data_IF_739847819376
#
_entry.id   IF_739847819376
#
_cell.length_a   1.000
_cell.length_b   1.000
_cell.length_c   1.000
_cell.angle_alpha   90.00
_cell.angle_beta   90.00
_cell.angle_gamma   90.00
#
_symmetry.space_group_name_H-M   'P 1'
#
loop_
_entity.id
_entity.type
_entity.pdbx_description
1 polymer ?
#
# COMPACT_ATOMS: atom_id res chain seq x y z
N UNK A 1 -0.24 60.45 -21.59
CA UNK A 1 1.39 60.67 -22.02
C UNK A 1 2.27 59.59 -21.18
N UNK A 2 2.66 58.82 -21.67
CA UNK A 2 3.55 57.97 -22.58
C UNK A 2 3.39 56.48 -22.52
N UNK A 3 2.54 55.86 -23.50
CA UNK A 3 3.33 54.66 -24.75
C UNK A 3 4.51 53.72 -24.67
N UNK A 4 4.56 52.84 -24.32
CA UNK A 4 5.28 51.49 -25.00
C UNK A 4 6.48 52.00 -26.11
N UNK A 5 7.12 50.88 -26.04
CA UNK A 5 6.93 49.10 -26.77
C UNK A 5 7.45 47.98 -26.09
N UNK A 6 6.79 46.82 -26.20
CA UNK A 6 6.91 45.53 -27.29
C UNK A 6 7.38 45.29 -28.11
N UNK A 7 7.94 43.87 -28.56
CA UNK A 7 8.68 43.48 -29.06
C UNK A 7 9.99 42.64 -29.33
N UNK A 8 10.28 41.71 -28.88
CA UNK A 8 11.42 40.53 -29.34
C UNK A 8 10.31 39.48 -29.59
N UNK A 9 10.34 39.48 -30.80
CA UNK A 9 10.70 38.53 -32.47
C UNK A 9 11.00 37.08 -31.92
N UNK A 10 10.23 36.23 -32.06
CA UNK A 10 9.60 35.81 -33.40
C UNK A 10 11.20 34.65 -34.42
N UNK A 11 10.92 33.88 -33.85
CA UNK A 11 11.30 32.70 -34.98
C UNK A 11 13.21 32.69 -35.51
N UNK A 12 13.10 31.22 -34.79
CA UNK A 12 14.03 30.01 -35.28
C UNK A 12 13.67 28.72 -35.77
N UNK A 13 12.37 29.41 -37.24
CA UNK A 13 11.77 28.52 -37.89
C UNK A 13 13.01 27.52 -39.06
N UNK A 14 12.86 25.95 -38.96
CA UNK A 14 13.45 25.18 -40.13
C UNK A 14 14.87 25.59 -40.34
N UNK A 15 15.70 24.13 -40.36
CA UNK A 15 16.68 23.32 -40.75
C UNK A 15 15.89 21.84 -40.58
N UNK A 16 15.39 21.39 -41.49
CA UNK A 16 15.41 20.69 -42.78
C UNK A 16 16.02 19.40 -42.42
N UNK A 17 15.13 18.28 -42.74
CA UNK A 17 15.47 17.19 -43.80
C UNK A 17 17.14 16.23 -43.29
N UNK A 18 17.48 15.38 -43.52
CA UNK A 18 17.00 14.27 -44.10
C UNK A 18 18.05 13.10 -43.80
N UNK A 19 17.18 12.12 -43.79
CA UNK A 19 17.87 10.72 -44.42
C UNK A 19 16.74 9.28 -43.57
N UNK A 20 15.90 8.88 -44.60
CA UNK A 20 15.49 7.98 -44.84
C UNK A 20 16.49 6.84 -45.07
N UNK A 21 17.08 5.25 -44.78
CA UNK A 21 17.35 4.36 -45.26
C UNK A 21 16.36 3.33 -44.81
N UNK A 22 16.11 2.32 -45.68
CA UNK A 22 15.47 1.40 -45.78
C UNK A 22 15.85 0.69 -46.14
N UNK A 23 17.31 0.09 -45.69
CA UNK A 23 17.89 -0.80 -46.72
C UNK A 23 17.48 -2.53 -46.89
N UNK A 24 16.77 -2.13 -48.13
CA UNK A 24 16.35 -3.67 -48.44
C UNK A 24 17.33 -4.71 -48.85
N UNK A 25 17.15 -6.29 -48.33
CA UNK A 25 17.14 -7.32 -49.10
C UNK A 25 18.42 -8.09 -49.27
N UNK A 26 18.90 -9.65 -48.69
CA UNK A 26 19.25 -10.44 -49.04
C UNK A 26 18.44 -11.42 -48.49
N UNK A 27 17.68 -12.45 -49.49
CA UNK A 27 17.72 -13.71 -49.99
C UNK A 27 17.74 -13.98 -51.20
N UNK A 28 18.28 -15.23 -51.77
CA UNK A 28 18.25 -16.71 -51.17
C UNK A 28 19.27 -17.24 -51.16
N UNK A 29 19.13 -18.13 -50.07
CA UNK A 29 20.04 -19.71 -50.90
C UNK A 29 19.60 -20.87 -49.96
N UNK A 30 18.68 -21.93 -50.84
CA UNK A 30 18.38 -23.11 -49.95
C UNK A 30 19.83 -24.27 -50.44
N UNK A 31 20.04 -23.83 -49.08
CA UNK A 31 20.75 -25.37 -48.60
C UNK A 31 20.47 -26.89 -48.56
N UNK A 32 20.47 -27.74 -49.76
CA UNK A 32 19.81 -29.42 -49.87
C UNK A 32 20.28 -29.82 -48.48
N UNK A 33 19.34 -31.32 -47.54
CA UNK A 33 19.68 -31.69 -46.94
C UNK A 33 20.29 -32.87 -47.39
N UNK A 34 21.39 -33.65 -46.79
CA UNK A 34 21.90 -35.18 -47.54
C UNK A 34 20.95 -36.07 -47.13
N UNK A 35 21.25 -37.50 -47.63
CA UNK A 35 20.14 -38.49 -48.18
C UNK A 35 19.65 -39.00 -46.85
N UNK A 36 18.57 -39.44 -46.86
CA UNK A 36 17.47 -40.20 -46.42
C UNK A 36 18.32 -41.31 -45.43
N UNK A 37 18.66 -41.46 -44.09
CA UNK A 37 19.17 -42.69 -43.56
C UNK A 37 17.16 -43.16 -43.06
N UNK A 38 17.95 -44.89 -43.47
CA UNK A 38 16.45 -45.40 -42.90
C UNK A 38 16.23 -45.69 -41.61
N UNK A 39 14.72 -45.48 -41.33
CA UNK A 39 13.88 -45.94 -40.48
C UNK A 39 14.24 -47.21 -39.43
N UNK A 40 14.61 -47.36 -38.79
CA UNK A 40 14.45 -48.58 -37.81
C UNK A 40 13.37 -48.61 -37.45
N UNK A 41 12.53 -49.76 -37.33
CA UNK A 41 11.52 -49.39 -36.41
C UNK A 41 11.81 -49.98 -35.10
N UNK A 42 11.65 -48.63 -34.20
CA UNK A 42 11.90 -48.60 -33.12
C UNK A 42 10.00 -49.44 -32.76
N UNK A 43 10.43 -50.35 -31.48
CA UNK A 43 9.36 -51.07 -30.63
C UNK A 43 8.34 -50.24 -29.70
N UNK A 44 7.36 -50.21 -30.51
CA UNK A 44 6.03 -48.81 -29.83
C UNK A 44 6.06 -49.61 -28.57
N UNK A 45 6.72 -48.74 -27.64
CA UNK A 45 6.08 -49.05 -26.23
C UNK A 45 4.63 -48.44 -25.90
N UNK A 46 3.84 -49.02 -25.32
CA UNK A 46 2.21 -48.76 -24.84
C UNK A 46 2.44 -47.30 -24.37
N UNK A 47 1.25 -46.56 -24.97
CA UNK A 47 1.30 -45.37 -24.29
C UNK A 47 1.31 -45.29 -22.56
N UNK A 48 2.15 -44.01 -21.88
CA UNK A 48 2.14 -43.61 -20.58
C UNK A 48 1.14 -43.83 -20.07
N UNK A 49 0.84 -44.49 -19.26
CA UNK A 49 -0.21 -44.62 -18.59
C UNK A 49 -0.13 -42.90 -17.90
N UNK A 50 -1.52 -42.34 -18.10
CA UNK A 50 -1.74 -41.04 -17.80
C UNK A 50 -2.15 -40.80 -16.30
N UNK A 51 -0.91 -40.76 -15.20
CA UNK A 51 -1.14 -41.15 -13.85
C UNK A 51 -1.77 -39.86 -13.55
N UNK A 52 -3.07 -39.18 -13.16
CA UNK A 52 -3.44 -38.16 -12.61
C UNK A 52 -2.41 -37.47 -11.75
N UNK A 53 -2.13 -36.46 -12.82
CA UNK A 53 -0.68 -35.21 -11.86
C UNK A 53 -1.61 -35.50 -10.54
N UNK A 54 -1.01 -35.25 -9.49
CA UNK A 54 -1.85 -34.85 -8.65
C UNK A 54 -1.63 -33.56 -8.73
N UNK A 55 -3.63 -32.98 -8.49
CA UNK A 55 -3.80 -30.88 -8.81
C UNK A 55 -3.09 -30.74 -7.20
N UNK A 56 -1.98 -29.99 -7.51
CA UNK A 56 -1.17 -29.18 -6.38
C UNK A 56 -2.59 -28.36 -6.06
N UNK A 57 -3.34 -28.52 -4.71
CA UNK A 57 -4.00 -27.88 -4.28
C UNK A 57 -3.73 -26.20 -4.41
N UNK A 58 -4.51 -25.35 -4.30
CA UNK A 58 -3.96 -23.89 -4.84
C UNK A 58 -4.17 -23.69 -3.07
N UNK A 59 -2.94 -22.71 -2.92
CA UNK A 59 -3.25 -21.88 -1.09
C UNK A 59 -4.54 -21.42 -1.08
N UNK A 60 -5.21 -21.55 -0.16
CA UNK A 60 -6.25 -20.79 0.46
C UNK A 60 -6.09 -20.28 1.35
N UNK A 61 -7.03 -19.14 2.25
CA UNK A 61 -7.22 -18.11 3.03
C UNK A 61 -7.97 -18.43 3.58
N UNK A 62 -8.98 -19.13 5.13
CA UNK A 62 -10.27 -19.24 5.78
C UNK A 62 -10.25 -18.44 6.76
N UNK A 63 -11.93 -17.64 7.27
CA UNK A 63 -11.79 -17.37 8.72
C UNK A 63 -11.39 -17.88 9.91
N UNK A 64 -11.52 -19.44 10.03
CA UNK A 64 -10.80 -20.15 10.96
C UNK A 64 -9.81 -20.06 11.07
N UNK A 65 -8.17 -19.28 9.56
CA UNK A 65 -6.89 -19.30 10.14
C UNK A 65 -6.09 -17.97 11.50
N UNK A 66 -7.69 -17.56 11.20
CA UNK A 66 -7.31 -15.56 11.81
C UNK A 66 -7.76 -15.59 13.46
N UNK A 67 -7.73 -16.87 13.85
CA UNK A 67 -8.34 -17.08 15.54
C UNK A 67 -7.51 -16.55 16.17
N UNK A 68 -5.88 -16.69 15.70
CA UNK A 68 -5.04 -16.39 16.57
C UNK A 68 -4.53 -15.09 17.32
N UNK A 69 -3.81 -14.44 17.66
CA UNK A 69 -3.18 -13.42 18.63
C UNK A 69 -3.06 -12.53 17.59
N UNK A 70 -2.53 -12.81 16.57
CA UNK A 70 -1.59 -12.34 15.63
C UNK A 70 -2.03 -12.72 14.06
N UNK A 71 -2.37 -12.09 13.01
CA UNK A 71 -2.94 -12.16 11.45
C UNK A 71 -1.50 -12.42 10.46
N UNK A 72 -0.56 -12.19 11.08
CA UNK A 72 0.20 -12.50 10.28
C UNK A 72 0.82 -13.93 9.74
N UNK A 73 0.70 -15.13 10.80
CA UNK A 73 1.26 -16.43 10.25
C UNK A 73 -0.04 -16.79 9.31
N UNK A 74 -1.22 -16.66 8.92
CA UNK A 74 -1.91 -17.66 8.14
C UNK A 74 -1.50 -16.34 5.90
N UNK A 75 -1.14 -15.47 6.60
CA UNK A 75 -1.19 -14.92 5.19
C UNK A 75 0.51 -15.32 4.76
N UNK A 76 1.54 -15.34 5.82
CA UNK A 76 3.01 -16.03 5.70
C UNK A 76 2.44 -17.31 5.11
N UNK A 77 1.86 -18.31 5.62
CA UNK A 77 1.51 -19.67 5.22
C UNK A 77 1.04 -19.78 3.70
N UNK A 78 0.18 -18.93 3.30
CA UNK A 78 -0.28 -18.89 2.15
C UNK A 78 0.55 -17.96 1.11
N UNK A 79 1.67 -17.28 1.39
CA UNK A 79 2.81 -16.85 0.60
C UNK A 79 3.83 -18.28 0.38
N UNK A 80 4.15 -18.53 1.57
CA UNK A 80 5.15 -19.63 1.76
C UNK A 80 4.79 -20.76 0.81
N UNK A 81 3.54 -21.33 0.99
CA UNK A 81 2.92 -22.43 0.15
C UNK A 81 2.61 -21.85 -1.80
N UNK A 82 3.28 -20.71 -1.99
CA UNK A 82 3.41 -20.56 -3.61
C UNK A 82 1.74 -19.66 -3.82
N UNK A 83 1.66 -19.30 -3.03
CA UNK A 83 0.44 -18.16 -2.95
C UNK A 83 0.68 -16.76 -3.53
N UNK A 84 -0.18 -16.31 -4.71
CA UNK A 84 0.25 -14.77 -5.38
C UNK A 84 -0.05 -13.35 -4.50
N UNK A 85 1.06 -12.97 -4.07
CA UNK A 85 0.48 -11.63 -3.34
C UNK A 85 -0.58 -10.94 -3.98
N UNK A 86 -0.30 -10.90 -5.35
CA UNK A 86 -1.26 -10.02 -6.56
C UNK A 86 -2.75 -10.32 -5.91
N UNK A 87 -2.89 -11.51 -5.42
CA UNK A 87 -4.55 -12.07 -5.29
C UNK A 87 -4.42 -11.65 -3.90
N UNK A 88 -3.84 -11.68 -3.24
CA UNK A 88 -4.40 -11.99 -1.77
C UNK A 88 -5.38 -10.27 -1.12
N UNK A 89 -5.58 -9.65 -1.53
CA UNK A 89 -6.27 -8.69 -1.17
C UNK A 89 -7.73 -9.38 -1.70
N UNK A 90 -8.15 -9.42 -2.88
CA UNK A 90 -8.93 -10.33 -3.90
C UNK A 90 -9.93 -11.10 -2.88
N UNK A 91 -8.69 -12.35 -2.27
CA UNK A 91 -8.62 -13.51 -1.58
C UNK A 91 -9.47 -13.35 0.06
N UNK A 92 -8.83 -11.79 0.45
CA UNK A 92 -8.83 -11.73 1.99
C UNK A 92 -10.50 -11.27 1.89
N UNK A 93 -10.51 -10.34 1.15
CA UNK A 93 -12.04 -9.60 0.89
C UNK A 93 -13.15 -10.34 1.10
N UNK A 94 -12.90 -11.60 -0.22
CA UNK A 94 -13.66 -12.74 -0.63
C UNK A 94 -14.16 -13.68 0.84
N UNK A 95 -13.28 -13.34 1.92
CA UNK A 95 -13.93 -14.19 3.16
C UNK A 95 -15.01 -13.52 3.86
N UNK A 96 -15.97 -13.99 4.07
CA UNK A 96 -16.83 -13.86 5.13
C UNK A 96 -16.73 -14.27 6.50
N UNK A 97 -16.86 -13.16 7.22
CA UNK A 97 -15.86 -13.21 8.76
C UNK A 97 -17.50 -13.05 9.54
N UNK A 98 -18.26 -12.52 9.28
CA UNK A 98 -19.63 -12.34 9.72
C UNK A 98 -20.99 -12.55 9.31
N UNK A 99 -21.45 -14.47 8.96
CA UNK A 99 -22.46 -14.87 8.23
C UNK A 99 -23.50 -14.26 8.45
N UNK A 100 -23.60 -14.06 10.15
CA UNK A 100 -25.05 -13.43 10.59
C UNK A 100 -25.56 -11.62 9.38
N UNK A 101 -24.42 -10.98 9.50
CA UNK A 101 -24.34 -9.43 9.46
C UNK A 101 -23.77 -10.14 7.35
N UNK A 102 -23.52 -10.75 7.26
CA UNK A 102 -22.67 -11.20 5.89
C UNK A 102 -21.44 -9.54 5.60
N UNK A 103 -20.78 -9.41 6.54
CA UNK A 103 -19.61 -9.12 6.47
C UNK A 103 -18.51 -9.39 5.92
N UNK A 104 -17.63 -9.01 5.28
CA UNK A 104 -16.20 -9.23 4.47
C UNK A 104 -15.39 -9.39 5.38
N UNK A 105 -14.12 -10.09 5.40
CA UNK A 105 -12.93 -9.65 5.50
C UNK A 105 -12.52 -7.89 4.97
N UNK A 106 -12.24 -6.76 5.40
CA UNK A 106 -11.65 -6.13 4.86
C UNK A 106 -10.16 -5.89 4.65
N UNK A 107 -9.38 -5.57 3.68
CA UNK A 107 -8.03 -5.72 3.16
C UNK A 107 -7.81 -4.84 2.18
N UNK A 108 -7.06 -4.00 2.68
CA UNK A 108 -6.05 -3.60 1.37
C UNK A 108 -4.52 -3.99 1.52
N UNK A 109 -4.34 -4.35 0.32
CA UNK A 109 -2.97 -4.69 -0.29
C UNK A 109 -1.67 -3.95 -0.98
N UNK A 110 -0.87 -3.25 -0.70
CA UNK A 110 0.37 -3.10 -1.63
C UNK A 110 1.66 -3.38 -1.72
N UNK A 111 2.20 -3.62 -2.47
CA UNK A 111 3.15 -4.00 -2.76
C UNK A 111 4.74 -2.28 -3.02
N UNK A 112 5.32 -2.32 -1.65
CA UNK A 112 5.73 -1.02 -1.75
C UNK A 112 7.25 -1.45 -1.23
N UNK A 113 8.56 -0.71 -1.92
CA UNK A 113 10.11 -0.72 -1.32
C UNK A 113 9.30 0.36 -0.24
N UNK A 114 9.17 0.18 1.44
CA UNK A 114 9.52 0.83 2.62
C UNK A 114 11.04 1.01 2.96
N UNK A 115 11.61 -0.45 3.28
CA UNK A 115 12.87 -0.13 3.41
C UNK A 115 14.21 0.50 2.93
N UNK A 116 14.01 1.36 1.24
CA UNK A 116 14.88 1.74 0.44
C UNK A 116 15.88 0.60 -0.10
N UNK A 117 15.57 -1.02 -0.29
CA UNK A 117 16.78 -1.14 -0.75
C UNK A 117 16.50 -2.11 -1.96
N UNK A 118 14.84 -1.63 -3.12
CA UNK A 118 14.71 -2.01 -4.08
C UNK A 118 13.74 -3.41 -4.32
N UNK A 119 13.28 -4.17 -2.70
CA UNK A 119 12.33 -5.46 -2.92
C UNK A 119 11.26 -4.41 -2.16
N UNK A 120 9.82 -4.85 -3.51
CA UNK A 120 8.63 -4.33 -2.47
C UNK A 120 8.19 -5.46 -1.45
N UNK A 121 7.68 -4.64 -0.28
CA UNK A 121 7.81 -5.29 0.80
C UNK A 121 6.09 -5.49 0.31
N UNK A 122 5.21 -6.48 1.20
CA UNK A 122 3.49 -6.10 1.41
C UNK A 122 3.24 -5.52 2.52
N UNK A 123 2.55 -4.07 2.23
CA UNK A 123 2.01 -3.36 3.33
C UNK A 123 0.72 -3.58 3.36
N UNK A 124 -0.05 -4.09 4.70
CA UNK A 124 -1.50 -4.70 4.33
C UNK A 124 -2.22 -3.91 5.74
N UNK A 125 -3.41 -3.93 5.43
CA UNK A 125 -4.32 -3.54 6.40
C UNK A 125 -5.61 -4.66 6.58
N UNK A 126 -5.87 -5.04 7.06
CA UNK A 126 -6.76 -5.95 8.06
C UNK A 126 -7.83 -5.34 8.75
N UNK A 127 -9.28 -5.51 8.17
CA UNK A 127 -10.58 -5.48 9.27
C UNK A 127 -11.09 -6.65 9.56
N UNK A 128 -11.38 -7.12 10.77
CA UNK A 128 -11.95 -8.91 10.33
C UNK A 128 -13.42 -8.58 11.45
N UNK A 129 -14.56 -8.56 11.01
CA UNK A 129 -15.36 -8.54 11.88
C UNK A 129 -15.41 -9.88 12.88
N UNK A 130 -15.84 -9.64 13.63
CA UNK A 130 -16.28 -11.16 14.89
C UNK A 130 -17.64 -10.75 15.27
N UNK A 131 -18.60 -10.36 14.81
CA UNK A 131 -19.81 -10.15 15.21
C UNK A 131 -20.61 -9.58 16.47
N UNK A 132 -21.34 -8.95 16.79
CA UNK A 132 -21.75 -8.65 17.94
C UNK A 132 -21.45 -7.21 17.88
N UNK A 133 -21.03 -6.42 17.08
CA UNK A 133 -20.17 -4.83 17.24
C UNK A 133 -18.59 -5.19 17.18
N UNK A 134 -18.41 -6.04 17.32
CA UNK A 134 -16.72 -6.02 17.47
C UNK A 134 -16.00 -6.52 15.99
N UNK A 135 -14.62 -5.66 15.80
CA UNK A 135 -14.20 -6.00 14.86
C UNK A 135 -12.51 -5.89 15.41
N UNK A 136 -11.27 -7.06 14.77
CA UNK A 136 -10.06 -6.41 14.81
C UNK A 136 -9.39 -6.36 13.76
N UNK A 137 -8.44 -5.03 14.06
CA UNK A 137 -8.07 -4.31 13.09
C UNK A 137 -6.15 -4.54 13.27
N UNK A 138 -5.77 -4.56 12.26
CA UNK A 138 -4.43 -4.52 12.08
C UNK A 138 -3.69 -4.10 10.88
N UNK A 139 -2.23 -3.50 11.47
CA UNK A 139 -1.45 -3.11 10.34
C UNK A 139 -0.29 -4.16 10.47
N UNK A 140 0.23 -4.59 9.13
CA UNK A 140 1.35 -5.79 8.76
C UNK A 140 1.88 -5.22 8.04
N UNK A 141 4.02 -5.14 8.25
CA UNK A 141 4.70 -5.28 6.87
C UNK A 141 4.95 -6.30 6.72
N UNK A 142 5.01 -7.68 5.57
CA UNK A 142 6.29 -8.45 5.52
C UNK A 142 7.09 -7.80 4.55
N UNK A 143 8.38 -8.17 5.02
CA UNK A 143 9.45 -8.25 3.91
C UNK A 143 9.98 -9.84 3.30
N UNK A 144 10.21 -9.75 1.92
CA UNK A 144 10.38 -11.18 1.45
C UNK A 144 11.99 -11.29 2.02
N UNK A 145 12.25 -12.73 2.57
CA UNK A 145 13.59 -13.12 2.56
C UNK A 145 13.69 -13.93 2.60
N UNK A 146 14.84 -14.13 1.57
CA UNK A 146 15.60 -15.99 1.11
C UNK A 146 14.48 -16.38 0.81
N UNK A 147 13.49 -15.95 0.47
CA UNK A 147 12.46 -17.23 -0.17
C UNK A 147 11.59 -17.42 1.22
N UNK A 148 11.27 -16.66 2.31
CA UNK A 148 10.35 -16.60 2.97
C UNK A 148 9.66 -15.29 3.56
N UNK A 149 8.72 -15.17 4.05
CA UNK A 149 7.86 -13.62 4.59
C UNK A 149 8.28 -13.10 5.77
N UNK A 150 9.19 -12.71 5.77
CA UNK A 150 8.95 -12.29 7.51
C UNK A 150 8.31 -11.13 7.80
N UNK A 151 7.55 -10.69 9.13
CA UNK A 151 6.87 -9.74 9.58
C UNK A 151 7.86 -8.75 10.20
N UNK A 152 7.74 -7.36 9.74
CA UNK A 152 8.84 -6.16 10.51
C UNK A 152 7.61 -5.15 10.78
N UNK A 153 6.48 -5.29 10.49
CA UNK A 153 5.53 -4.55 11.46
C UNK A 153 4.17 -5.27 11.72
N UNK A 154 4.00 -5.18 13.10
CA UNK A 154 2.64 -5.96 13.25
C UNK A 154 1.95 -4.86 14.09
N UNK A 155 1.18 -4.48 13.74
CA UNK A 155 0.41 -3.55 15.03
C UNK A 155 -0.79 -3.61 15.18
N UNK A 156 -1.41 -4.59 16.17
CA UNK A 156 -2.47 -4.87 16.12
C UNK A 156 -3.42 -3.93 17.53
N UNK A 157 -4.94 -3.78 17.27
CA UNK A 157 -5.54 -3.01 18.12
C UNK A 157 -6.18 -4.30 18.43
N UNK A 158 -6.60 -4.06 19.99
CA UNK A 158 -7.59 -5.17 20.45
C UNK A 158 -8.83 -4.98 20.18
N UNK A 159 -10.09 -5.92 20.36
CA UNK A 159 -11.63 -5.61 19.53
C UNK A 159 -12.24 -4.22 19.70
N UNK A 160 -12.43 -3.12 18.53
CA UNK A 160 -12.79 -2.29 18.76
C UNK A 160 -14.58 -2.53 18.79
N UNK A 161 -14.84 -2.10 20.22
CA UNK A 161 -16.17 -1.88 20.59
C UNK A 161 -17.43 -1.89 19.60
N UNK A 162 -17.53 -1.12 18.47
CA UNK A 162 -18.10 -0.94 17.75
C UNK A 162 -18.04 -0.86 16.29
N UNK A 163 -18.78 -2.07 15.37
CA UNK A 163 -18.43 -2.09 14.27
C UNK A 163 -19.41 -1.04 13.44
N UNK A 164 -20.26 -0.03 13.85
CA UNK A 164 -21.39 1.05 12.91
C UNK A 164 -20.31 1.48 12.38
N UNK A 165 -19.59 1.75 13.46
CA UNK A 165 -18.40 3.82 12.39
C UNK A 165 -17.17 3.40 12.59
N UNK A 166 -16.89 1.94 12.41
CA UNK A 166 -15.22 1.50 12.51
C UNK A 166 -14.68 1.03 11.16
N UNK A 167 -13.74 1.92 10.47
CA UNK A 167 -13.75 1.20 9.24
C UNK A 167 -12.63 0.95 9.02
N UNK A 168 -11.81 0.58 10.05
CA UNK A 168 -10.32 -0.02 10.79
C UNK A 168 -9.30 0.76 10.18
N UNK A 169 -8.21 -0.15 9.83
CA UNK A 169 -6.52 0.46 9.66
C UNK A 169 -7.16 0.67 7.75
N UNK A 170 -6.63 2.02 7.28
CA UNK A 170 -6.53 2.21 6.07
C UNK A 170 -5.56 2.94 5.68
N UNK A 171 -4.37 2.68 4.32
CA UNK A 171 -3.81 3.86 4.31
C UNK A 171 -4.05 5.10 3.65
N UNK A 172 -3.65 5.92 4.24
CA UNK A 172 -3.91 7.41 3.85
C UNK A 172 -3.04 8.10 2.54
N UNK A 173 -2.09 7.39 2.93
CA UNK A 173 -1.27 7.47 1.57
C UNK A 173 0.43 6.54 1.99
N UNK A 174 0.98 6.06 0.92
CA UNK A 174 2.20 5.09 1.03
C UNK A 174 3.11 6.05 -0.03
N UNK A 175 4.28 6.80 0.70
CA UNK A 175 4.53 7.62 0.15
C UNK A 175 6.09 8.68 0.77
N UNK A 176 7.01 8.46 -0.21
CA UNK A 176 8.38 9.38 0.67
C UNK A 176 8.44 11.34 0.91
N UNK A 177 7.68 11.43 1.97
CA UNK A 177 7.49 12.54 3.00
C UNK A 177 8.66 13.35 3.12
N UNK A 178 9.72 12.82 3.26
CA UNK A 178 10.94 13.33 3.91
C UNK A 178 12.25 13.46 3.16
N UNK A 179 12.02 13.17 1.67
CA UNK A 179 12.41 12.36 0.98
C UNK A 179 14.40 12.39 0.76
N UNK A 180 14.26 11.00 1.63
CA UNK A 180 15.42 10.55 1.98
C UNK A 180 15.19 9.21 0.95
N UNK A 181 14.38 8.51 0.15
CA UNK A 181 14.04 7.62 -1.04
C UNK A 181 13.62 7.02 -0.09
N UNK A 182 13.26 6.34 1.16
CA UNK A 182 12.29 5.53 1.57
C UNK A 182 10.94 6.34 1.59
N UNK A 183 9.73 5.16 1.80
CA UNK A 183 8.40 5.42 1.94
C UNK A 183 7.71 5.44 3.11
N UNK A 184 7.03 6.64 3.58
CA UNK A 184 6.46 6.23 4.77
C UNK A 184 5.26 5.88 4.78
N UNK A 185 4.65 4.90 5.09
CA UNK A 185 2.89 4.80 5.36
C UNK A 185 2.31 5.88 6.36
N UNK A 186 1.10 6.45 5.70
CA UNK A 186 0.51 7.49 6.76
C UNK A 186 -0.85 6.69 6.99
N UNK A 187 -1.14 5.91 7.93
CA UNK A 187 -2.20 4.92 8.85
C UNK A 187 -3.29 5.98 9.01
N UNK A 188 -4.49 6.00 8.56
CA UNK A 188 -5.52 6.31 9.43
C UNK A 188 -6.65 5.25 9.72
N UNK A 189 -7.26 5.77 11.63
CA UNK A 189 -7.94 4.70 11.98
C UNK A 189 -9.03 5.43 12.20
N UNK A 190 -10.39 5.69 11.74
CA UNK A 190 -11.17 6.15 11.76
C UNK A 190 -12.58 5.21 12.85
N UNK A 191 -12.93 6.02 13.83
CA UNK A 191 -14.02 5.52 14.69
C UNK A 191 -14.66 6.77 15.06
N UNK A 192 -15.98 6.23 14.77
CA UNK A 192 -17.13 7.41 15.32
C UNK A 192 -17.00 8.94 14.68
N UNK A 193 -16.62 8.96 13.58
CA UNK A 193 -15.59 10.73 13.03
C UNK A 193 -14.57 11.13 14.07
N UNK A 194 -13.91 10.05 14.55
CA UNK A 194 -12.61 10.66 15.43
C UNK A 194 -11.66 9.84 14.31
N UNK A 195 -10.37 10.82 13.85
CA UNK A 195 -9.66 9.98 13.04
C UNK A 195 -8.24 9.21 14.08
N UNK A 196 -7.48 8.76 13.94
CA UNK A 196 -6.05 8.27 14.45
C UNK A 196 -5.30 8.18 13.37
N UNK A 197 -4.22 9.26 13.30
CA UNK A 197 -3.17 9.33 11.88
C UNK A 197 -1.83 8.63 12.89
N UNK A 198 -1.10 7.51 12.20
CA UNK A 198 0.28 7.02 12.25
C UNK A 198 0.93 7.60 11.13
N UNK A 199 2.35 7.91 11.47
CA UNK A 199 3.82 8.34 9.91
C UNK A 199 4.28 7.35 10.84
N UNK A 200 4.64 6.00 9.95
CA UNK A 200 5.53 5.29 10.24
C UNK A 200 6.45 5.49 9.37
N UNK A 201 7.76 4.59 9.51
CA UNK A 201 9.05 4.73 8.50
C UNK A 201 9.87 3.72 8.90
N UNK A 202 10.93 3.54 8.16
CA UNK A 202 11.77 2.59 8.16
C UNK A 202 13.29 3.46 8.97
N UNK A 203 13.56 2.40 10.46
CA UNK A 203 14.61 3.48 11.10
C UNK A 203 15.80 2.72 11.08
N UNK A 204 16.26 1.67 9.77
CA UNK A 204 17.10 1.09 9.27
C UNK A 204 17.08 -0.63 9.86
N UNK A 205 15.99 -0.72 10.81
CA UNK A 205 16.01 -2.01 11.91
C UNK A 205 14.49 -2.73 11.94
N UNK A 206 13.74 -1.86 12.10
CA UNK A 206 12.19 -1.91 11.84
C UNK A 206 11.34 -0.36 11.37
N UNK A 207 9.97 -0.84 11.25
CA UNK A 207 9.08 0.13 11.02
C UNK A 207 8.84 0.99 11.97
N UNK A 208 8.92 1.94 12.31
CA UNK A 208 8.73 2.71 13.79
C UNK A 208 7.54 4.20 13.60
N UNK A 209 6.78 4.94 14.58
CA UNK A 209 6.25 5.70 14.32
C UNK A 209 7.38 6.68 14.38
N UNK A 210 7.30 7.71 13.00
CA UNK A 210 7.95 9.11 13.23
C UNK A 210 7.40 10.23 13.93
N UNK A 211 6.69 9.90 14.47
CA UNK A 211 5.87 10.85 15.23
C UNK A 211 6.49 11.12 16.45
N UNK A 212 6.37 12.33 16.90
CA UNK A 212 6.75 12.51 18.53
C UNK A 212 5.80 12.17 19.38
N UNK A 213 6.08 11.24 20.79
CA UNK A 213 5.33 10.74 21.80
C UNK A 213 4.51 12.14 22.26
N UNK A 214 3.31 11.86 21.94
CA UNK A 214 2.29 13.07 22.87
C UNK A 214 1.59 11.94 23.94
N UNK A 215 0.54 13.39 24.74
CA UNK A 215 0.07 12.91 26.03
C UNK A 215 -1.10 12.71 24.92
N UNK A 216 -1.92 11.52 24.98
CA UNK A 216 -3.80 11.72 24.90
C UNK A 216 -4.11 11.89 25.81
N UNK A 217 -5.15 13.00 25.07
CA UNK A 217 -5.88 14.17 25.65
C UNK A 217 -7.18 13.24 26.69
N UNK A 218 -7.27 12.39 26.51
CA UNK A 218 -8.60 11.41 26.93
C UNK A 218 -8.13 10.47 27.71
N UNK A 219 -6.61 9.19 27.54
CA UNK A 219 -6.19 8.47 28.85
C UNK A 219 -5.44 9.10 29.51
N UNK A 220 -4.53 10.24 28.85
CA UNK A 220 -2.86 10.84 29.94
C UNK A 220 -2.01 10.08 28.95
N UNK A 221 -1.80 8.85 28.71
CA UNK A 221 -1.47 8.37 28.04
C UNK A 221 -0.30 8.79 27.11
N UNK A 222 1.42 7.99 26.80
CA UNK A 222 1.63 8.79 25.96
C UNK A 222 1.41 7.98 24.63
N UNK A 223 0.87 8.54 23.74
CA UNK A 223 0.73 8.21 22.32
C UNK A 223 1.56 8.38 21.01
N UNK A 224 1.62 7.53 19.74
CA UNK A 224 2.13 8.33 18.88
C UNK A 224 1.74 8.25 18.04
N UNK A 225 0.24 8.46 18.38
CA UNK A 225 -0.56 8.96 16.83
C UNK A 225 -0.95 10.66 16.99
N UNK A 226 -1.22 11.23 16.04
CA UNK A 226 -2.42 12.07 15.91
C UNK A 226 -4.21 11.72 15.89
N UNK A 227 -4.88 12.45 17.61
CA UNK A 227 -6.06 12.11 16.93
C UNK A 227 -6.82 13.79 16.54
N UNK A 228 -7.33 13.97 15.77
CA UNK A 228 -8.58 14.74 15.43
C UNK A 228 -9.79 14.44 15.56
N UNK A 229 -10.66 14.41 16.66
CA UNK A 229 -11.94 15.03 16.84
C UNK A 229 -13.07 15.54 15.28
N UNK A 230 -14.00 14.12 14.82
CA UNK A 230 -14.96 14.73 14.17
C UNK A 230 -14.16 15.63 12.78
N UNK A 231 -12.99 14.99 12.48
CA UNK A 231 -12.24 15.90 11.30
C UNK A 231 -11.75 14.75 10.07
N UNK A 232 -10.28 15.01 9.34
CA UNK A 232 -10.20 14.49 8.45
C UNK A 232 -8.76 14.37 8.52
N UNK A 233 -7.79 14.05 7.31
CA UNK A 233 -5.98 14.31 6.75
C UNK A 233 -6.03 13.50 5.38
N UNK A 234 -5.16 14.67 5.39
CA UNK A 234 -4.53 14.64 3.48
C UNK A 234 -2.99 15.11 3.82
N UNK A 235 -2.36 14.29 3.25
CA UNK A 235 -0.87 14.22 2.85
C UNK A 235 -0.74 15.16 1.10
N UNK A 236 0.11 16.23 1.83
CA UNK A 236 0.11 17.60 0.46
C UNK A 236 1.72 18.30 0.95
N UNK A 237 2.12 18.74 0.22
CA UNK A 237 3.01 19.68 0.17
C UNK A 237 2.57 21.02 0.36
N UNK A 238 2.24 21.55 1.80
CA UNK A 238 1.57 22.63 2.33
C UNK A 238 2.27 23.89 1.72
N UNK A 239 3.96 23.98 2.10
CA UNK A 239 4.42 25.46 2.05
C UNK A 239 5.26 25.77 1.00
N UNK A 240 5.31 24.54 -0.29
CA UNK A 240 6.31 24.45 -1.68
C UNK A 240 7.70 24.36 -1.06
N UNK A 241 7.96 23.82 -0.17
CA UNK A 241 9.48 23.29 0.03
C UNK A 241 9.54 22.10 -0.48
N UNK A 242 8.85 21.17 -1.04
CA UNK A 242 8.91 20.07 -1.77
C UNK A 242 8.48 18.53 -0.58
N UNK A 243 8.70 19.23 0.58
CA UNK A 243 8.73 17.95 1.45
C UNK A 243 7.08 17.73 1.27
N UNK A 244 6.56 16.74 2.29
CA UNK A 244 4.96 16.39 2.28
C UNK A 244 4.87 16.21 3.53
N UNK A 245 3.33 16.84 3.80
CA UNK A 245 2.82 17.42 5.20
C UNK A 245 1.76 16.43 5.26
N UNK A 246 1.42 15.94 6.87
CA UNK A 246 -0.01 15.64 7.27
C UNK A 246 -0.63 17.11 7.61
N UNK A 247 -1.43 17.35 6.62
CA UNK A 247 -2.57 18.55 6.57
C UNK A 247 -4.15 17.81 6.97
N UNK A 248 -4.41 18.22 8.40
CA UNK A 248 -5.48 17.79 9.02
C UNK A 248 -6.52 18.98 9.25
N UNK A 249 -7.75 18.42 9.13
CA UNK A 249 -8.78 19.16 9.56
C UNK A 249 -9.49 18.68 10.44
N UNK A 250 -10.39 19.30 11.72
CA UNK A 250 -11.72 19.40 12.78
C UNK A 250 -12.38 19.81 11.91
N UNK A 251 -13.86 19.25 11.95
CA UNK A 251 -14.98 19.96 11.43
C UNK A 251 -15.51 20.58 12.90
N UNK A 252 -16.45 22.08 13.09
CA UNK A 252 -17.33 21.93 14.00
C UNK A 252 -18.51 20.95 13.86
N UNK A 253 -19.30 20.89 15.34
CA UNK A 253 -20.07 19.77 15.75
C UNK A 253 -21.13 20.47 14.90
N UNK A 254 -22.15 19.89 14.40
CA UNK A 254 -23.34 20.11 13.52
C UNK A 254 -24.29 20.85 14.57
N UNK A 255 -24.88 22.31 13.81
CA UNK A 255 -25.78 23.35 14.72
C UNK A 255 -25.41 24.57 14.91
N UNK A 256 -23.98 24.72 14.86
CA UNK A 256 -23.02 26.41 15.06
C UNK A 256 -22.36 26.84 13.71
N UNK A 257 -23.14 26.86 13.04
CA UNK A 257 -23.47 28.41 11.96
C UNK A 257 -23.16 27.80 11.01
N UNK A 258 -23.20 28.66 9.58
CA UNK A 258 -22.64 28.18 8.29
C UNK A 258 -21.40 26.71 8.44
N UNK A 259 -20.81 26.28 7.55
CA UNK A 259 -20.19 25.27 7.43
C UNK A 259 -18.20 26.14 7.03
N UNK A 260 -17.89 26.40 8.40
CA UNK A 260 -16.73 27.05 8.08
C UNK A 260 -15.73 25.60 8.77
N UNK A 261 -14.97 25.84 7.74
CA UNK A 261 -13.80 24.94 8.08
C UNK A 261 -12.89 24.94 9.31
N UNK A 262 -12.83 24.03 10.28
CA UNK A 262 -12.43 24.27 11.51
C UNK A 262 -11.08 24.88 11.98
N UNK A 263 -10.60 24.04 12.82
CA UNK A 263 -8.99 24.13 13.12
C UNK A 263 -8.48 23.46 12.22
N UNK A 264 -7.35 23.59 11.69
CA UNK A 264 -6.24 23.17 10.89
C UNK A 264 -5.12 22.91 11.14
N UNK A 265 -4.69 21.60 11.33
CA UNK A 265 -3.12 21.86 12.09
C UNK A 265 -1.88 20.91 10.85
N UNK A 266 -0.92 21.30 10.61
CA UNK A 266 -0.12 20.67 9.66
C UNK A 266 1.02 20.40 10.91
N UNK A 267 1.53 18.58 10.36
CA UNK A 267 2.65 18.20 10.89
C UNK A 267 3.66 17.60 9.84
N UNK A 268 4.85 18.55 9.80
CA UNK A 268 5.69 18.47 9.09
C UNK A 268 7.08 18.06 9.97
N UNK A 269 8.04 17.80 9.05
CA UNK A 269 9.24 17.02 8.84
C UNK A 269 9.91 17.71 9.66
N UNK A 270 10.94 17.99 10.74
CA UNK A 270 11.59 18.63 11.32
C UNK A 270 13.34 18.33 10.83
N UNK A 271 13.61 17.18 10.32
CA UNK A 271 15.01 16.54 9.90
C UNK A 271 15.13 15.10 10.89
N UNK A 272 13.89 14.90 11.45
CA UNK A 272 14.19 13.60 12.95
C UNK A 272 12.89 12.78 12.91
N UNK A 273 11.70 14.00 13.03
CA UNK A 273 10.49 13.71 13.38
C UNK A 273 9.09 14.67 12.76
N UNK A 274 8.18 13.56 12.76
CA UNK A 274 7.34 14.83 12.05
C UNK A 274 6.48 15.78 13.51
N UNK A 275 6.59 16.58 13.53
CA UNK A 275 5.90 17.64 14.21
C UNK A 275 4.85 18.50 14.07
N UNK A 276 3.75 19.02 14.80
CA UNK A 276 2.90 20.06 14.72
C UNK A 276 3.78 21.30 14.77
N UNK A 277 3.21 22.02 13.53
CA UNK A 277 3.96 23.40 13.08
C UNK A 277 2.16 24.09 13.27
N UNK A 278 2.37 25.00 14.09
CA UNK A 278 1.34 26.47 13.88
C UNK A 278 1.53 26.94 13.08
N UNK A 279 0.94 26.95 11.70
CA UNK A 279 0.77 27.50 10.89
C UNK A 279 -0.64 27.87 10.45
N UNK A 280 -0.06 29.36 10.14
CA UNK A 280 -1.32 30.11 9.94
C UNK A 280 -2.10 30.52 8.48
N UNK A 281 -2.59 29.53 7.94
CA UNK A 281 -2.57 29.09 6.27
C UNK A 281 -3.88 30.22 6.32
#
# INVERSE_FOLDING_TARGET
MSKIPLLCSVLLLVVLLTACIPLSGVSPTPASPPPSLTITTTPTLPPPAVTPTPSVARPSLALDDFTGPSLAPPIQRYLEAGGDPTTLEAMLNAIIADPAQKAPIRAEVNSVDVTGDGVDELALTLTIPRGGDYVDTSLLVLTPQAGHYQTILEFIRAPLETLTDADGYRFLAIVDMNRDDTKELVVDLAIGGDHRFWILGWDGTQIRSLLEPQQDPLTSEMVDYILIPNGTGIVRDVDGDGLLDLYTIRYRPEGEGPRHCGAKDVWSWDGTVFRHVHRVL
#
